data_IF_114759730229
#
_entry.id   IF_114759730229
#
_cell.length_a   1.000
_cell.length_b   1.000
_cell.length_c   1.000
_cell.angle_alpha   90.00
_cell.angle_beta   90.00
_cell.angle_gamma   90.00
#
_symmetry.space_group_name_H-M   'P 1'
#
loop_
_entity.id
_entity.type
_entity.pdbx_description
1 polymer ?
#
# COMPACT_ATOMS: atom_id res chain seq x y z
N UNK A 1 17.42 12.30 7.80
CA UNK A 1 17.26 10.91 6.97
C UNK A 1 18.47 10.01 7.76
N UNK A 2 18.52 8.80 7.56
CA UNK A 2 19.30 7.69 7.83
C UNK A 2 20.41 7.37 6.73
N UNK A 3 21.79 8.37 6.82
CA UNK A 3 23.01 7.71 5.58
C UNK A 3 22.89 6.05 5.12
N UNK A 4 23.13 6.44 4.07
CA UNK A 4 22.65 4.18 3.20
C UNK A 4 21.27 4.18 3.29
N UNK A 5 20.30 4.76 4.23
CA UNK A 5 18.76 3.99 3.86
C UNK A 5 18.33 4.79 2.62
N UNK A 6 17.90 4.02 1.72
CA UNK A 6 17.16 4.65 0.54
C UNK A 6 15.34 4.49 0.57
N UNK A 7 14.99 3.54 0.94
CA UNK A 7 13.64 2.92 1.28
C UNK A 7 12.76 3.46 2.54
N UNK A 8 11.68 3.25 2.65
CA UNK A 8 10.58 3.29 3.37
C UNK A 8 10.39 2.13 4.19
N UNK A 9 11.14 1.66 5.54
CA UNK A 9 11.22 -0.03 5.48
C UNK A 9 9.82 0.25 6.62
N UNK A 10 8.46 0.88 7.01
CA UNK A 10 7.36 0.41 7.19
C UNK A 10 6.30 1.66 6.52
N UNK A 11 5.79 1.33 6.35
CA UNK A 11 4.13 2.26 5.67
C UNK A 11 4.19 3.86 5.97
N UNK A 12 4.34 4.55 7.29
CA UNK A 12 5.05 5.78 7.29
C UNK A 12 6.23 6.19 7.56
N UNK A 13 7.57 4.92 7.26
CA UNK A 13 8.64 5.49 7.14
C UNK A 13 9.07 6.74 6.33
N UNK A 14 9.85 7.17 6.59
CA UNK A 14 10.84 7.96 5.58
C UNK A 14 11.55 7.24 4.08
N UNK A 15 11.60 7.90 3.10
CA UNK A 15 11.92 7.99 2.21
C UNK A 15 12.75 8.54 1.78
N UNK A 16 13.89 8.35 1.02
CA UNK A 16 15.14 9.37 0.56
C UNK A 16 14.14 9.76 -0.72
N UNK A 17 14.63 11.25 -1.72
CA UNK A 17 14.09 11.32 -2.47
C UNK A 17 14.78 10.45 -4.16
N UNK A 18 13.77 10.49 -4.80
CA UNK A 18 14.27 10.11 -6.33
C UNK A 18 14.20 8.55 -6.06
N UNK A 19 13.58 7.69 -4.74
CA UNK A 19 13.54 6.46 -4.25
C UNK A 19 11.71 6.30 -4.21
N UNK A 20 11.76 4.37 -4.60
CA UNK A 20 10.72 4.26 -4.56
C UNK A 20 10.05 4.01 -3.08
N UNK A 21 8.48 4.78 -2.59
CA UNK A 21 8.63 4.88 -0.91
C UNK A 21 7.55 3.17 -1.09
N UNK A 22 6.55 3.02 -1.52
CA UNK A 22 5.95 1.82 -1.60
C UNK A 22 5.40 1.35 -3.08
N UNK A 23 5.01 0.14 -3.20
CA UNK A 23 4.20 -0.56 -4.68
C UNK A 23 2.68 -1.10 -4.36
N UNK A 24 1.87 -0.59 -4.94
CA UNK A 24 0.90 -0.97 -4.56
C UNK A 24 0.63 -2.32 -5.49
N UNK A 25 -0.15 -3.02 -4.79
CA UNK A 25 -0.75 -4.58 -6.14
C UNK A 25 -2.84 -3.29 -5.82
N UNK A 26 -3.26 -4.70 -7.13
CA UNK A 26 -4.84 -4.19 -7.14
C UNK A 26 -5.40 -5.40 -6.50
N UNK A 27 -6.51 -5.51 -6.25
CA UNK A 27 -7.68 -6.22 -5.95
C UNK A 27 -8.77 -5.56 -6.28
N UNK A 28 -9.87 -6.72 -6.70
CA UNK A 28 -11.06 -6.01 -7.39
C UNK A 28 -12.32 -5.37 -6.84
N UNK A 29 -12.02 -5.83 -5.24
CA UNK A 29 -13.34 -5.61 -4.31
C UNK A 29 -12.93 -5.14 -3.15
N UNK A 30 -13.58 -4.63 -1.67
CA UNK A 30 -13.41 -4.21 -0.81
C UNK A 30 -13.31 -5.77 0.05
N UNK A 31 -14.08 -6.82 0.07
CA UNK A 31 -14.21 -8.28 0.66
C UNK A 31 -12.62 -8.37 0.09
N UNK A 32 -12.19 -8.54 -1.02
CA UNK A 32 -10.98 -9.01 -1.31
C UNK A 32 -9.66 -8.55 -0.85
N UNK A 33 -9.49 -6.88 -0.77
CA UNK A 33 -8.81 -6.32 0.05
C UNK A 33 -8.66 -6.90 1.92
N UNK A 34 -10.19 -6.98 2.37
CA UNK A 34 -10.27 -7.57 3.58
C UNK A 34 -9.69 -9.01 3.90
N UNK A 35 -10.38 -10.05 2.75
CA UNK A 35 -9.53 -11.18 2.76
C UNK A 35 -8.20 -11.14 2.42
N UNK A 36 -7.39 -10.27 1.92
CA UNK A 36 -5.87 -10.61 2.09
C UNK A 36 -4.99 -9.81 3.44
N UNK A 37 -6.07 -8.83 3.84
CA UNK A 37 -5.88 -8.14 5.35
C UNK A 37 -5.71 -9.57 6.48
N UNK A 38 -6.81 -10.50 5.83
CA UNK A 38 -6.74 -11.37 6.99
C UNK A 38 -5.63 -12.56 6.89
N UNK A 39 -5.34 -12.95 5.51
CA UNK A 39 -4.01 -14.22 5.18
C UNK A 39 -2.83 -13.17 5.32
N UNK A 40 -2.37 -12.06 5.24
CA UNK A 40 -1.48 -11.24 6.05
C UNK A 40 -1.18 -11.33 7.49
N UNK A 41 -2.34 -11.15 8.29
CA UNK A 41 -2.49 -11.12 9.79
C UNK A 41 -2.12 -12.66 9.91
N UNK A 42 -2.39 -13.56 9.43
CA UNK A 42 -2.72 -14.83 9.79
C UNK A 42 -1.15 -15.62 9.71
N UNK A 43 -0.33 -14.76 9.50
CA UNK A 43 1.15 -14.54 9.52
C UNK A 43 2.15 -13.87 10.06
N UNK A 44 1.58 -13.37 11.25
CA UNK A 44 1.91 -12.29 11.69
C UNK A 44 2.44 -11.33 11.65
N UNK A 45 1.88 -10.82 10.35
CA UNK A 45 2.50 -9.36 9.66
C UNK A 45 1.30 -8.62 10.04
N UNK A 46 2.00 -7.30 10.90
CA UNK A 46 1.12 -6.15 10.94
C UNK A 46 0.39 -5.57 9.94
N UNK A 47 -0.88 -5.13 9.75
CA UNK A 47 -0.83 -4.35 8.42
C UNK A 47 -2.02 -3.32 8.67
N UNK A 48 -1.65 -2.09 7.98
CA UNK A 48 -2.81 -0.71 8.77
C UNK A 48 -3.61 -0.45 8.13
N UNK A 49 -4.94 0.14 7.80
CA UNK A 49 -6.20 0.83 7.51
C UNK A 49 -7.00 -0.46 7.61
N UNK A 50 -8.03 -0.22 6.08
CA UNK A 50 -8.44 0.23 5.16
C UNK A 50 -8.31 1.65 5.16
N UNK A 51 -7.69 2.59 4.69
CA UNK A 51 -7.90 3.73 4.46
C UNK A 51 -8.19 4.51 3.07
N UNK A 52 -9.29 5.61 3.47
CA UNK A 52 -9.90 5.53 2.49
C UNK A 52 -9.41 7.00 1.74
N UNK A 53 -8.75 7.00 0.88
CA UNK A 53 -8.20 7.93 -0.08
C UNK A 53 -9.28 8.79 -0.86
N UNK A 54 -10.69 8.27 -1.21
CA UNK A 54 -12.06 9.26 -1.83
C UNK A 54 -11.33 8.50 -3.30
N UNK A 55 -10.57 8.07 -4.01
CA UNK A 55 -10.11 7.62 -5.11
C UNK A 55 -9.68 5.95 -5.29
N UNK A 56 -10.00 5.82 -3.48
CA UNK A 56 -9.47 3.98 -3.63
C UNK A 56 -9.51 3.58 -2.44
N UNK A 57 -9.74 2.60 -1.87
CA UNK A 57 -9.37 2.10 -0.49
C UNK A 57 -8.06 1.23 -0.26
N UNK A 58 -7.30 1.44 0.66
CA UNK A 58 -5.77 0.28 0.52
C UNK A 58 -5.45 0.32 2.05
N UNK A 59 -4.38 -0.84 2.12
CA UNK A 59 -4.04 -1.41 3.25
C UNK A 59 -2.42 -1.23 2.93
N UNK A 60 -1.82 -0.73 3.89
CA UNK A 60 -0.25 -0.96 3.87
C UNK A 60 0.62 -2.12 5.06
N UNK A 61 1.76 -2.40 4.65
CA UNK A 61 2.28 -3.29 5.54
C UNK A 61 3.68 -3.45 5.13
N UNK A 62 4.62 -3.91 6.42
CA UNK A 62 5.98 -4.09 5.49
C UNK A 62 6.08 -5.44 4.92
N UNK A 63 6.70 -5.38 3.74
CA UNK A 63 7.17 -6.78 2.91
C UNK A 63 8.51 -7.09 3.73
N UNK A 64 8.69 -8.51 3.45
CA UNK A 64 9.76 -9.43 4.30
C UNK A 64 11.19 -8.89 3.89
N UNK A 65 11.21 -8.28 2.83
CA UNK A 65 12.22 -7.77 2.10
C UNK A 65 12.62 -6.20 2.15
N UNK A 66 11.84 -5.76 3.06
CA UNK A 66 12.18 -4.63 3.72
C UNK A 66 11.44 -2.98 3.04
N UNK A 67 10.69 -3.58 1.47
CA UNK A 67 10.11 -2.67 0.76
C UNK A 67 8.19 -2.57 1.57
N UNK A 68 8.39 -1.45 1.22
CA UNK A 68 6.31 -1.29 2.04
C UNK A 68 5.75 -1.58 0.74
N UNK A 69 4.81 -2.39 0.97
CA UNK A 69 3.73 -3.00 0.28
C UNK A 69 2.36 -2.44 0.60
N UNK A 70 1.68 -2.30 -0.63
CA UNK A 70 0.15 -1.91 -0.40
C UNK A 70 -0.74 -2.57 -1.18
N UNK A 71 -2.16 -2.86 -0.62
CA UNK A 71 -3.11 -3.50 -1.40
C UNK A 71 -3.92 -2.66 -1.25
N UNK A 72 -4.80 -2.38 -2.77
CA UNK A 72 -5.77 -1.43 -2.86
C UNK A 72 -6.95 -1.66 -3.67
N UNK A 73 -7.52 -1.15 -3.69
CA UNK A 73 -9.35 -1.16 -4.67
C UNK A 73 -9.69 -0.24 -5.01
N UNK A 74 -10.63 0.07 -5.81
CA UNK A 74 -11.46 1.51 -6.35
C UNK A 74 -12.42 0.73 -7.19
N UNK A 75 -13.53 2.00 -6.88
CA UNK A 75 -14.72 1.31 -6.90
C UNK A 75 -15.26 0.99 -8.68
N UNK A 76 -14.29 2.39 -9.17
CA UNK A 76 -14.15 2.35 -10.72
C UNK A 76 -13.07 2.43 -11.24
N UNK A 77 -12.51 2.50 -12.28
CA UNK A 77 -11.26 2.68 -12.67
C UNK A 77 -10.99 4.66 -13.03
N UNK A 78 -9.98 4.69 -12.81
CA UNK A 78 -9.75 6.23 -13.30
C UNK A 78 -10.21 6.75 -14.79
N UNK A 79 -11.46 8.02 -14.44
CA UNK A 79 -11.71 8.13 -15.82
C UNK A 79 -10.36 9.47 -16.50
N UNK A 80 -9.81 9.09 -17.15
CA UNK A 80 -9.47 9.75 -17.87
C UNK A 80 -9.51 10.92 -18.30
N UNK A 81 -10.92 11.12 -18.80
CA UNK A 81 -11.44 12.41 -19.52
C UNK A 81 -11.23 13.51 -18.55
N UNK A 82 -11.33 13.43 -17.17
CA UNK A 82 -11.34 14.27 -16.13
C UNK A 82 -9.94 15.05 -15.59
N UNK A 83 -9.15 14.88 -16.45
CA UNK A 83 -7.67 14.77 -16.65
C UNK A 83 -7.06 15.73 -17.14
N UNK A 84 -8.02 15.36 -18.37
CA UNK A 84 -7.70 16.44 -19.39
C UNK A 84 -7.76 17.78 -19.97
#
# INVERSE_FOLDING_TARGET
>A
PQPGVSHAGWAGGPSAGGTMQHVAFNVDTDDDLLTLRDRVRSRGINIYGPIDHGMCKSMYFAGLEGLVLEIATSSEAIDHRAWI
#
